data_IF_245262768851
#
_entry.id   IF_245262768851
#
_cell.length_a   1.000
_cell.length_b   1.000
_cell.length_c   1.000
_cell.angle_alpha   90.00
_cell.angle_beta   90.00
_cell.angle_gamma   90.00
#
_symmetry.space_group_name_H-M   'P 1'
#
loop_
_entity.id
_entity.type
_entity.pdbx_description
1 polymer ?
#
# COMPACT_ATOMS: atom_id res chain seq x y z
N UNK A 1 13.44 12.07 -8.47
CA UNK A 1 14.03 11.52 -7.45
C UNK A 1 14.70 12.20 -6.51
N UNK A 2 15.99 12.74 -6.98
CA UNK A 2 16.63 13.62 -6.21
C UNK A 2 16.50 15.28 -5.64
N UNK A 3 15.21 15.58 -6.34
CA UNK A 3 14.61 16.90 -5.72
C UNK A 3 13.45 16.69 -4.62
N UNK A 4 13.25 15.49 -4.38
CA UNK A 4 12.43 15.21 -3.42
C UNK A 4 12.83 15.33 -1.92
N UNK A 5 12.79 15.77 -0.73
CA UNK A 5 12.59 15.35 0.35
C UNK A 5 11.95 14.13 0.70
N UNK A 6 12.47 13.24 1.43
CA UNK A 6 11.81 11.90 2.12
C UNK A 6 11.72 12.04 3.85
N UNK A 7 10.77 12.46 4.91
CA UNK A 7 11.38 12.13 5.70
C UNK A 7 9.81 10.94 6.12
N UNK A 8 10.43 10.10 7.11
CA UNK A 8 9.83 9.24 7.90
C UNK A 8 9.84 10.13 9.56
N UNK A 9 9.04 10.05 9.75
CA UNK A 9 8.54 10.81 11.40
C UNK A 9 7.84 9.63 12.55
N UNK A 10 7.79 9.95 13.29
CA UNK A 10 7.31 9.20 14.79
C UNK A 10 6.58 9.74 15.60
N UNK A 11 5.31 8.97 16.10
CA UNK A 11 4.01 9.92 16.94
C UNK A 11 3.68 11.44 16.07
N UNK A 12 3.15 10.94 14.37
CA UNK A 12 2.66 12.02 14.09
C UNK A 12 1.21 12.46 14.57
N UNK A 13 1.31 13.38 15.18
CA UNK A 13 0.52 14.16 15.40
C UNK A 13 -0.64 15.21 14.94
N UNK A 14 -2.08 14.69 14.40
CA UNK A 14 -2.75 15.86 13.27
C UNK A 14 -3.96 16.14 13.92
N UNK A 15 -4.08 17.21 14.11
CA UNK A 15 -5.88 17.55 14.50
C UNK A 15 -6.64 18.03 13.25
N UNK A 16 -7.31 17.54 13.44
CA UNK A 16 -8.73 17.88 12.61
C UNK A 16 -10.14 18.48 13.52
N UNK A 17 -10.36 20.15 13.30
CA UNK A 17 -10.93 20.67 14.43
C UNK A 17 -11.06 20.36 15.70
N UNK A 18 -11.40 19.71 16.56
CA UNK A 18 -11.55 19.52 18.05
C UNK A 18 -10.78 18.03 18.23
N UNK A 19 -10.92 17.14 17.20
CA UNK A 19 -9.70 15.21 17.14
C UNK A 19 -8.70 16.01 17.31
N UNK A 20 -7.56 15.30 17.59
CA UNK A 20 -6.25 15.17 17.69
C UNK A 20 -6.13 13.30 17.86
N UNK A 21 -5.58 12.64 16.64
CA UNK A 21 -4.83 11.44 16.25
C UNK A 21 -3.68 12.08 16.78
N UNK A 22 -2.85 10.68 17.07
CA UNK A 22 -1.43 10.20 16.84
C UNK A 22 -1.03 8.98 15.64
N UNK A 23 -0.88 8.73 14.97
CA UNK A 23 -0.28 7.60 14.07
C UNK A 23 1.21 7.66 14.48
N UNK A 24 1.74 6.30 14.47
CA UNK A 24 2.63 5.61 15.19
C UNK A 24 4.06 6.15 13.99
N UNK A 25 3.97 6.14 13.47
CA UNK A 25 4.98 6.60 11.90
C UNK A 25 3.87 7.27 10.75
N UNK A 26 5.00 8.17 10.49
CA UNK A 26 4.43 8.69 9.01
C UNK A 26 5.52 9.13 8.07
N UNK A 27 5.30 8.83 6.90
CA UNK A 27 6.37 8.79 5.74
C UNK A 27 5.65 10.54 4.80
N UNK A 28 6.31 11.35 5.01
CA UNK A 28 5.99 12.58 4.02
C UNK A 28 6.99 12.36 3.13
N UNK A 29 6.84 13.18 1.91
CA UNK A 29 6.96 13.55 0.43
C UNK A 29 6.71 14.99 0.58
N UNK A 30 8.42 15.77 0.60
CA UNK A 30 7.76 17.38 0.46
C UNK A 30 7.07 17.96 1.59
N UNK A 31 7.00 17.44 2.76
CA UNK A 31 5.89 17.34 4.01
C UNK A 31 4.54 16.84 3.57
N UNK A 32 4.29 15.80 2.73
CA UNK A 32 2.70 15.92 2.69
C UNK A 32 3.04 14.62 2.93
N UNK A 33 1.66 14.00 3.92
CA UNK A 33 2.00 12.33 4.23
C UNK A 33 1.14 11.80 3.53
N UNK A 34 2.24 10.72 3.42
CA UNK A 34 1.84 9.78 1.81
C UNK A 34 1.58 8.17 2.67
N UNK A 35 2.60 8.14 3.32
CA UNK A 35 2.26 6.19 4.14
C UNK A 35 1.88 7.04 5.10
N UNK A 36 0.84 6.25 6.10
CA UNK A 36 0.83 5.70 7.68
C UNK A 36 0.88 5.16 8.06
N UNK A 37 1.83 4.22 8.91
CA UNK A 37 1.96 3.34 9.82
C UNK A 37 1.69 2.87 10.59
N UNK A 38 0.75 2.24 11.20
CA UNK A 38 0.49 2.30 12.71
C UNK A 38 0.98 0.52 12.84
N UNK A 39 1.53 0.68 14.41
CA UNK A 39 2.48 -0.41 14.86
C UNK A 39 1.82 -1.28 16.12
N UNK A 40 1.77 -2.61 16.28
CA UNK A 40 1.32 -2.87 17.68
C UNK A 40 2.48 -4.07 17.99
N UNK A 41 1.84 -4.38 18.77
CA UNK A 41 3.44 -4.74 19.71
C UNK A 41 3.44 -6.40 19.66
N UNK A 42 4.72 -7.04 19.37
CA UNK A 42 4.58 -8.83 18.76
C UNK A 42 4.20 -9.36 19.73
N UNK A 43 4.24 -8.90 21.23
CA UNK A 43 4.50 -9.12 22.57
C UNK A 43 3.24 -9.55 23.63
N UNK A 44 1.78 -9.10 22.84
CA UNK A 44 0.82 -9.18 23.46
C UNK A 44 0.33 -10.58 22.02
N UNK A 45 0.03 -11.38 22.60
CA UNK A 45 -1.03 -12.44 21.48
C UNK A 45 -2.28 -12.09 21.49
N UNK A 46 -2.83 -11.22 22.25
CA UNK A 46 -4.35 -10.27 22.21
C UNK A 46 -3.96 -9.06 20.97
N UNK A 47 -3.02 -9.21 20.38
CA UNK A 47 -3.23 -7.97 19.46
C UNK A 47 -2.72 -8.28 17.74
N UNK A 48 -3.17 -8.26 16.99
CA UNK A 48 -2.97 -8.45 15.73
C UNK A 48 -2.69 -6.86 14.88
N UNK A 49 -1.81 -6.94 13.26
CA UNK A 49 -2.05 -6.23 12.54
C UNK A 49 -3.24 -5.32 12.35
N UNK A 50 -4.47 -6.42 12.46
CA UNK A 50 -5.67 -6.27 12.20
C UNK A 50 -6.24 -5.07 13.13
N UNK A 51 -5.98 -5.14 14.05
CA UNK A 51 -6.43 -4.11 15.31
C UNK A 51 -5.81 -2.72 15.09
N UNK A 52 -4.51 -2.67 14.40
CA UNK A 52 -3.87 -1.66 13.62
C UNK A 52 -5.19 -0.90 12.08
N UNK A 53 -5.06 -2.07 11.79
CA UNK A 53 -5.57 -1.76 10.39
C UNK A 53 -7.18 -1.06 11.01
N UNK A 54 -7.81 -2.14 11.53
CA UNK A 54 -9.04 -1.13 12.13
C UNK A 54 -9.21 0.29 12.79
N UNK A 55 -8.16 0.20 13.68
CA UNK A 55 -8.10 1.46 13.99
C UNK A 55 -7.72 2.96 13.03
N UNK A 56 -6.81 2.58 12.16
CA UNK A 56 -6.94 3.43 10.75
C UNK A 56 -7.72 3.22 10.19
N UNK A 57 -8.65 2.33 9.39
CA UNK A 57 -9.70 2.30 8.86
C UNK A 57 -11.35 3.21 9.54
N UNK A 58 -11.44 2.27 10.62
CA UNK A 58 -12.58 2.38 11.45
C UNK A 58 -12.40 4.09 12.81
N UNK A 59 -11.55 4.36 12.94
CA UNK A 59 -11.03 5.77 13.66
C UNK A 59 -10.48 6.96 13.16
N UNK A 60 -9.07 6.95 12.91
CA UNK A 60 -8.37 7.82 12.07
C UNK A 60 -9.17 8.10 10.49
N UNK A 61 -9.67 6.82 9.57
CA UNK A 61 -10.15 7.60 8.80
C UNK A 61 -11.74 8.55 8.16
N UNK A 62 -12.09 8.78 9.88
CA UNK A 62 -13.61 9.13 10.13
C UNK A 62 -13.37 10.08 10.65
N UNK A 63 -12.39 10.33 11.82
CA UNK A 63 -12.34 11.51 12.72
C UNK A 63 -11.49 12.45 12.17
N UNK A 64 -10.51 12.03 11.00
CA UNK A 64 -9.28 12.70 10.45
C UNK A 64 -9.30 12.82 9.12
N UNK A 65 -9.77 12.83 8.92
CA UNK A 65 -10.34 12.54 7.03
C UNK A 65 -9.13 13.40 5.98
N UNK A 66 -8.53 14.50 6.35
CA UNK A 66 -8.09 15.41 5.91
C UNK A 66 -6.53 14.79 5.69
N UNK A 67 -5.83 14.23 6.59
CA UNK A 67 -5.19 13.63 6.73
C UNK A 67 -4.75 12.29 5.30
N UNK A 68 -6.01 11.55 5.57
CA UNK A 68 -6.08 10.58 4.15
C UNK A 68 -6.18 11.58 2.64
N UNK A 69 -6.33 13.03 2.77
CA UNK A 69 -6.53 12.84 1.38
C UNK A 69 -5.32 12.92 -0.22
N UNK A 70 -4.09 13.08 0.69
CA UNK A 70 -2.76 13.00 0.24
C UNK A 70 -2.60 11.68 0.21
N UNK A 71 -2.76 10.89 1.41
CA UNK A 71 -2.71 9.93 1.55
C UNK A 71 -2.45 8.38 0.33
N UNK A 72 -1.48 7.89 0.07
CA UNK A 72 -1.50 6.74 -1.00
C UNK A 72 -1.71 5.36 -0.48
N UNK A 73 -1.54 4.89 0.66
CA UNK A 73 -1.84 4.25 1.19
C UNK A 73 -1.62 3.77 2.99
N UNK A 74 -2.03 3.12 3.54
CA UNK A 74 -1.48 2.93 4.73
C UNK A 74 -1.26 1.30 4.93
N UNK A 75 -0.68 1.31 6.23
CA UNK A 75 0.05 -0.11 6.80
C UNK A 75 0.09 -0.64 8.17
N UNK A 76 -0.61 -1.46 8.34
CA UNK A 76 -0.51 -2.14 9.88
C UNK A 76 0.23 -3.19 9.97
N UNK A 77 1.26 -3.45 10.94
CA UNK A 77 2.05 -4.49 11.24
C UNK A 77 1.90 -4.96 12.84
N UNK A 78 2.21 -6.08 13.47
CA UNK A 78 2.49 -6.32 14.48
C UNK A 78 4.24 -7.16 14.77
N UNK A 79 4.72 -6.95 13.63
CA UNK A 79 5.80 -7.53 13.74
C UNK A 79 6.34 -9.24 13.43
N UNK A 80 4.85 -9.57 13.25
CA UNK A 80 4.83 -11.09 12.23
C UNK A 80 3.76 -10.96 11.01
N UNK A 81 3.12 -10.20 11.10
CA UNK A 81 2.90 -9.98 9.79
C UNK A 81 2.14 -8.37 9.27
N UNK A 82 2.19 -8.55 8.47
CA UNK A 82 2.06 -6.78 7.92
C UNK A 82 1.36 -6.99 6.94
N UNK A 83 0.16 -5.95 7.05
CA UNK A 83 -0.72 -5.54 5.16
C UNK A 83 -1.06 -4.15 5.16
N UNK A 84 -1.45 -4.14 3.84
CA UNK A 84 -1.57 -2.59 3.44
C UNK A 84 -2.89 -2.17 2.73
N UNK A 85 -3.69 -1.49 3.06
CA UNK A 85 -4.71 -0.83 2.19
C UNK A 85 -4.55 0.28 2.01
N UNK A 86 -5.82 0.96 1.17
CA UNK A 86 -5.80 2.34 0.59
C UNK A 86 -7.49 2.77 1.13
N UNK A 87 -7.16 4.21 1.58
CA UNK A 87 -8.62 5.10 1.95
C UNK A 87 -9.96 4.22 1.64
N UNK A 88 -10.61 3.80 2.67
CA UNK A 88 -11.89 3.31 2.35
C UNK A 88 -11.98 1.61 1.84
N UNK A 89 -11.06 1.10 1.77
CA UNK A 89 -10.63 -0.15 1.80
C UNK A 89 -11.33 -1.56 2.40
N UNK A 90 -12.44 -1.82 2.19
CA UNK A 90 -12.81 -2.90 3.84
C UNK A 90 -11.55 -3.70 3.62
N UNK A 91 -11.14 -3.74 5.22
CA UNK A 91 -9.93 -4.24 5.88
C UNK A 91 -9.22 -5.86 5.33
N UNK A 92 -11.09 -6.58 4.99
CA UNK A 92 -10.51 -8.18 4.59
C UNK A 92 -10.01 -7.91 2.99
N UNK A 93 -9.70 -6.51 2.68
CA UNK A 93 -9.45 -6.79 0.93
C UNK A 93 -7.70 -6.18 1.59
N UNK A 94 -6.99 -5.78 2.93
CA UNK A 94 -5.85 -5.78 2.73
C UNK A 94 -4.46 -6.89 3.05
N UNK A 95 -3.44 -6.50 2.20
CA UNK A 95 -2.94 -7.73 1.73
C UNK A 95 -1.39 -7.22 1.96
N UNK A 96 -0.36 -8.30 1.80
CA UNK A 96 0.85 -8.45 2.20
C UNK A 96 1.44 -7.87 1.30
N UNK A 97 2.52 -7.07 1.31
CA UNK A 97 3.57 -6.67 0.06
C UNK A 97 4.74 -7.94 0.40
N UNK A 98 4.56 -9.00 -0.95
CA UNK A 98 5.59 -9.74 -1.14
C UNK A 98 5.42 -10.73 0.23
N UNK A 99 5.16 -11.64 -0.26
CA UNK A 99 4.94 -13.35 0.63
C UNK A 99 6.04 -14.47 -0.28
N UNK A 100 7.03 -14.74 0.15
CA UNK A 100 7.85 -15.41 -0.57
C UNK A 100 7.64 -16.96 -0.59
N UNK A 101 7.02 -16.93 0.75
CA UNK A 101 6.58 -18.47 0.85
C UNK A 101 5.28 -18.59 2.01
N UNK A 102 4.19 -18.55 1.22
CA UNK A 102 2.30 -18.44 1.91
C UNK A 102 2.29 -19.63 3.16
N UNK A 103 3.33 -20.64 3.31
CA UNK A 103 3.30 -21.52 3.98
C UNK A 103 4.13 -21.28 5.45
N UNK A 104 5.24 -20.34 5.60
CA UNK A 104 5.84 -20.51 6.65
C UNK A 104 5.11 -18.71 7.18
N UNK A 105 5.53 -18.70 8.74
CA UNK A 105 5.50 -17.31 9.53
C UNK A 105 6.59 -17.02 9.25
N UNK A 106 6.16 -15.60 8.38
CA UNK A 106 6.99 -14.76 8.28
C UNK A 106 8.04 -14.55 9.78
N UNK A 107 9.49 -14.27 9.23
CA UNK A 107 10.24 -13.80 10.39
C UNK A 107 10.53 -11.58 10.27
N UNK A 108 10.66 -11.30 11.61
CA UNK A 108 11.03 -9.54 11.66
C UNK A 108 11.39 -9.55 10.30
N UNK A 109 12.79 -9.88 10.28
CA UNK A 109 13.58 -9.51 9.13
C UNK A 109 12.74 -9.60 8.18
N UNK A 110 12.01 -10.58 7.83
CA UNK A 110 11.23 -10.83 6.38
C UNK A 110 10.41 -9.60 6.38
N UNK A 111 9.57 -9.63 7.33
CA UNK A 111 8.54 -8.16 7.40
C UNK A 111 9.28 -6.98 7.07
N UNK A 112 10.78 -6.88 7.99
CA UNK A 112 11.30 -5.46 7.65
C UNK A 112 12.10 -5.26 5.91
N UNK A 113 11.89 -6.73 5.48
CA UNK A 113 12.44 -6.77 3.81
C UNK A 113 11.20 -6.23 3.30
N UNK A 114 9.97 -6.89 3.31
CA UNK A 114 8.95 -6.92 2.89
C UNK A 114 8.40 -4.40 2.59
N UNK A 115 8.64 -4.50 4.16
CA UNK A 115 8.33 -3.07 4.67
C UNK A 115 9.32 -1.90 3.63
N UNK A 116 10.53 -2.26 3.66
CA UNK A 116 11.74 -1.86 2.81
C UNK A 116 11.75 -2.04 1.80
N UNK A 117 11.39 -2.96 1.26
CA UNK A 117 11.41 -3.24 -0.29
C UNK A 117 10.12 -2.05 -0.75
N UNK A 118 8.94 -2.25 -0.16
CA UNK A 118 7.62 -1.17 -0.51
C UNK A 118 7.84 -0.01 -0.27
N UNK A 119 8.60 0.48 0.57
CA UNK A 119 8.72 1.90 1.05
C UNK A 119 9.62 2.82 0.44
N UNK A 120 10.43 1.93 -0.37
CA UNK A 120 11.65 2.23 -0.98
C UNK A 120 10.99 3.65 -2.27
N UNK A 121 11.45 5.15 -2.12
CA UNK A 121 11.20 6.21 -3.12
C UNK A 121 10.60 6.46 -3.38
N UNK A 122 11.13 5.60 -5.06
CA UNK A 122 10.82 4.81 -6.57
C UNK A 122 9.57 4.16 -6.46
N UNK A 123 9.36 3.11 -5.42
CA UNK A 123 8.24 2.36 -5.32
C UNK A 123 6.99 3.39 -5.10
N UNK A 124 7.25 3.72 -3.64
CA UNK A 124 5.95 4.90 -3.49
C UNK A 124 5.51 5.51 -4.37
N UNK A 125 6.28 6.53 -5.07
CA UNK A 125 6.11 6.97 -5.90
C UNK A 125 5.43 6.57 -7.05
N UNK A 126 5.73 5.37 -7.70
CA UNK A 126 5.77 4.55 -8.81
C UNK A 126 3.81 3.71 -8.35
N UNK A 127 3.57 3.53 -7.26
CA UNK A 127 2.50 3.15 -6.66
C UNK A 127 1.54 4.44 -6.60
N UNK A 128 1.91 5.49 -6.11
CA UNK A 128 1.04 6.67 -5.95
C UNK A 128 0.78 7.09 -8.03
N UNK A 129 1.72 6.91 -8.68
CA UNK A 129 1.35 7.23 -10.24
C UNK A 129 0.68 6.37 -11.12
N UNK A 130 0.69 5.75 -10.79
CA UNK A 130 0.65 4.42 -11.83
C UNK A 130 -0.46 3.38 -11.46
N UNK A 131 -0.46 2.97 -9.64
CA UNK A 131 -1.09 1.85 -9.38
C UNK A 131 -2.07 1.79 -8.54
N UNK A 132 -2.42 3.59 -8.46
CA UNK A 132 -3.42 4.08 -7.94
C UNK A 132 -4.90 4.04 -8.81
N UNK A 133 -5.98 3.49 -7.96
CA UNK A 133 -7.48 3.86 -9.02
C UNK A 133 -8.44 3.84 -8.36
N UNK A 134 -9.73 4.50 -8.07
CA UNK A 134 -11.07 4.31 -7.43
C UNK A 134 -11.94 3.35 -8.44
N UNK A 135 -12.68 2.96 -7.40
CA UNK A 135 -14.06 2.23 -7.93
C UNK A 135 -14.83 2.54 -6.91
N UNK A 136 -16.13 2.04 -7.57
CA UNK A 136 -17.53 2.16 -6.45
C UNK A 136 -17.65 1.06 -6.06
N UNK A 137 -17.82 0.77 -4.59
CA UNK A 137 -18.12 -0.43 -3.86
C UNK A 137 -19.73 0.07 -3.34
N UNK A 138 -19.97 -1.39 -3.70
CA UNK A 138 -21.90 -1.57 -3.05
C UNK A 138 -22.42 -0.18 -3.94
N UNK A 139 -22.41 0.13 -5.19
CA UNK A 139 -23.14 1.13 -5.65
C UNK A 139 -23.02 2.36 -5.47
N UNK A 140 -22.51 3.10 -4.62
CA UNK A 140 -22.70 4.53 -3.49
C UNK A 140 -20.85 4.75 -2.76
N UNK A 141 -20.01 3.95 -2.38
CA UNK A 141 -18.80 4.60 -1.65
C UNK A 141 -17.62 4.54 -2.55
N UNK A 142 -17.05 5.59 -3.12
CA UNK A 142 -15.89 5.66 -3.88
C UNK A 142 -14.73 5.08 -2.59
N UNK A 143 -13.90 4.34 -3.12
CA UNK A 143 -12.90 3.71 -2.62
C UNK A 143 -11.77 4.01 -3.61
N UNK A 144 -10.38 3.82 -2.75
CA UNK A 144 -9.53 4.05 -3.43
C UNK A 144 -8.81 2.46 -3.81
N UNK A 145 -8.31 2.17 -4.74
CA UNK A 145 -7.33 0.81 -4.97
C UNK A 145 -6.09 1.03 -5.20
N UNK A 146 -5.69 0.24 -4.52
CA UNK A 146 -3.94 0.19 -4.24
C UNK A 146 -3.42 -1.01 -5.04
N UNK A 147 -2.60 -1.38 -6.18
CA UNK A 147 -2.21 -2.43 -6.53
C UNK A 147 -1.81 -3.29 -5.35
N UNK A 148 -1.74 -4.76 -5.68
CA UNK A 148 -1.38 -5.82 -4.57
C UNK A 148 -0.16 -5.78 -5.31
N UNK A 149 1.03 -6.69 -4.59
CA UNK A 149 1.98 -6.71 -5.29
C UNK A 149 2.42 -7.72 -6.30
N UNK A 150 1.55 -8.60 -6.68
CA UNK A 150 1.72 -9.56 -8.08
C UNK A 150 1.53 -8.89 -8.86
N UNK A 151 0.18 -7.76 -8.78
CA UNK A 151 -0.20 -6.86 -9.65
C UNK A 151 1.17 -5.64 -10.10
N UNK A 152 1.64 -5.46 -9.08
CA UNK A 152 2.58 -4.50 -9.36
C UNK A 152 4.03 -4.90 -10.14
N UNK A 153 4.51 -6.48 -9.74
CA UNK A 153 5.40 -6.68 -10.15
C UNK A 153 4.98 -7.29 -11.61
N UNK A 154 3.71 -8.27 -11.79
CA UNK A 154 3.76 -8.41 -13.11
C UNK A 154 3.27 -7.04 -14.38
N UNK A 155 2.78 -6.18 -13.44
CA UNK A 155 2.69 -4.49 -14.71
C UNK A 155 4.17 -4.60 -15.10
N UNK A 156 5.36 -4.12 -14.15
CA UNK A 156 6.53 -3.79 -14.23
C UNK A 156 7.08 -4.69 -15.38
N UNK A 157 6.95 -6.04 -15.26
CA UNK A 157 7.47 -7.01 -16.34
C UNK A 157 7.09 -7.35 -17.21
N UNK A 158 5.86 -6.70 -17.84
CA UNK A 158 5.06 -6.50 -18.89
C UNK A 158 5.65 -5.19 -19.56
N UNK A 159 5.78 -3.77 -18.77
CA UNK A 159 6.38 -3.01 -19.49
C UNK A 159 7.40 -2.74 -20.01
N UNK A 160 8.73 -3.60 -18.84
CA UNK A 160 10.13 -3.52 -19.30
C UNK A 160 10.14 -4.78 -20.72
N UNK A 161 9.13 -5.41 -20.72
CA UNK A 161 9.29 -6.42 -21.66
C UNK A 161 8.85 -5.71 -23.10
N UNK A 162 7.52 -4.55 -23.03
CA UNK A 162 6.78 -4.36 -24.13
C UNK A 162 8.16 -2.85 -24.92
N UNK A 163 8.89 -2.36 -23.84
CA UNK A 163 9.81 -1.62 -24.14
C UNK A 163 11.04 -1.59 -24.77
N UNK A 164 11.70 -3.23 -24.10
CA UNK A 164 12.27 -4.10 -24.74
C UNK A 164 12.40 -4.60 -26.01
N UNK A 165 10.91 -4.78 -25.99
CA UNK A 165 10.85 -5.00 -28.00
C UNK A 165 10.92 -6.41 -28.02
N UNK A 166 11.77 -6.87 -26.85
CA UNK A 166 12.06 -8.61 -27.03
C UNK A 166 11.86 -9.22 -25.50
N UNK A 167 11.54 -10.66 -25.63
CA UNK A 167 10.56 -11.82 -26.57
C UNK A 167 9.40 -10.72 -26.93
N UNK A 168 8.76 -10.92 -27.81
CA UNK A 168 7.51 -10.12 -28.36
C UNK A 168 6.51 -11.14 -27.73
N UNK A 169 6.71 -12.23 -26.94
CA UNK A 169 5.74 -13.03 -26.62
C UNK A 169 5.80 -13.56 -24.62
N UNK A 170 4.47 -12.96 -24.17
CA UNK A 170 4.84 -13.83 -22.71
C UNK A 170 3.66 -14.08 -22.23
N UNK A 171 4.17 -14.99 -21.18
CA UNK A 171 2.39 -15.49 -20.11
C UNK A 171 2.79 -14.66 -18.62
N UNK A 172 1.52 -14.55 -18.29
CA UNK A 172 1.51 -14.12 -17.18
C UNK A 172 0.95 -15.41 -16.57
N UNK A 173 1.07 -15.70 -15.18
CA UNK A 173 0.04 -17.03 -14.47
C UNK A 173 0.24 -16.04 -13.37
N UNK A 174 -1.30 -16.54 -12.87
CA UNK A 174 -2.15 -15.76 -11.92
C UNK A 174 -3.18 -16.47 -11.85
N UNK A 175 -3.64 -17.12 -10.47
CA UNK A 175 -4.70 -17.72 -10.11
C UNK A 175 -6.23 -16.22 -10.66
N UNK A 176 -7.07 -17.72 -10.83
CA UNK A 176 -8.44 -16.99 -10.62
C UNK A 176 -8.52 -15.80 -9.51
N UNK A 177 -9.24 -14.97 -9.77
CA UNK A 177 -9.26 -13.92 -8.44
C UNK A 177 -8.11 -13.09 -8.25
N UNK A 178 -7.06 -12.93 -9.08
CA UNK A 178 -5.69 -12.32 -8.39
C UNK A 178 -6.25 -10.47 -9.10
N UNK A 179 -7.35 -10.31 -9.66
CA UNK A 179 -7.13 -8.96 -10.04
C UNK A 179 -6.51 -8.85 -11.74
N UNK A 180 -6.31 -9.63 -12.62
CA UNK A 180 -5.39 -9.87 -13.74
C UNK A 180 -6.33 -8.03 -14.47
N UNK A 181 -7.20 -7.95 -14.38
CA UNK A 181 -8.06 -7.15 -15.02
C UNK A 181 -7.47 -5.83 -14.72
N UNK A 182 -6.67 -5.70 -13.42
CA UNK A 182 -6.23 -3.96 -12.65
C UNK A 182 -4.75 -4.02 -13.32
N UNK A 183 -4.20 -5.78 -13.36
CA UNK A 183 -2.82 -5.89 -14.00
C UNK A 183 -2.64 -5.10 -15.21
N UNK A 184 -3.97 -5.38 -16.16
CA UNK A 184 -3.75 -5.19 -17.54
C UNK A 184 -4.34 -3.18 -17.88
N UNK A 185 -5.00 -2.82 -16.77
CA UNK A 185 -5.33 -1.70 -16.47
C UNK A 185 -3.71 -0.70 -16.42
N UNK A 186 -3.55 -1.01 -15.27
CA UNK A 186 -1.86 -0.93 -14.73
C UNK A 186 -1.12 -0.63 -15.56
N UNK A 187 -0.83 -1.73 -16.52
CA UNK A 187 0.34 -1.91 -17.83
C UNK A 187 -0.14 -0.98 -18.83
N UNK A 188 -1.42 -0.89 -19.29
CA UNK A 188 -2.29 0.11 -20.51
C UNK A 188 -1.81 1.55 -19.81
N UNK A 189 -1.87 1.82 -18.63
CA UNK A 189 -1.70 2.93 -18.24
C UNK A 189 -0.02 3.34 -18.26
N UNK A 190 0.96 2.70 -17.72
CA UNK A 190 2.12 2.80 -17.67
C UNK A 190 2.63 2.71 -19.18
N UNK A 191 2.27 1.56 -20.20
CA UNK A 191 2.80 1.81 -21.49
C UNK A 191 2.06 3.27 -21.91
N UNK A 192 1.63 3.80 -21.59
CA UNK A 192 0.68 5.34 -22.39
C UNK A 192 1.94 6.34 -21.90
N UNK A 193 3.00 6.06 -21.36
CA UNK A 193 3.70 7.12 -20.64
C UNK A 193 5.05 7.30 -21.22
N UNK A 194 5.20 5.94 -22.18
CA UNK A 194 6.78 5.39 -23.08
C UNK A 194 6.32 5.64 -24.47
#
# INVERSE_FOLDING_TARGET
>A
LEQNQYVVTQQYTFQAGPVTKRADLVMLINGIPIVLIEAKTPVRSSQSWLDGALQVHDDYERNIPELFVPNAFSIATEGKEFRYGSIRMPVEFWGPWRLEDEAALPSIEEIGNAVNSMLRPNVVLDLLANFTSYATHKGKQRIKIIARYQQYEGTNKVVERVVAGHPKKGLIWHFQGSGKSLLMLFAARKLRLH
#
